data_IF_234606559052
#
_entry.id   IF_234606559052
#
_cell.length_a   1.000
_cell.length_b   1.000
_cell.length_c   1.000
_cell.angle_alpha   90.00
_cell.angle_beta   90.00
_cell.angle_gamma   90.00
#
_symmetry.space_group_name_H-M   'P 1'
#
loop_
_entity.id
_entity.type
_entity.pdbx_description
1 polymer ?
#
# COMPACT_ATOMS: atom_id res chain seq x y z
N UNK A 1 32.16 -16.74 1.07
CA UNK A 1 31.03 -17.76 1.29
C UNK A 1 29.90 -17.13 1.76
N UNK A 2 29.08 -16.46 0.94
CA UNK A 2 27.53 -16.25 1.16
C UNK A 2 26.94 -17.30 1.36
N UNK A 3 26.29 -17.34 2.64
CA UNK A 3 25.21 -18.17 3.27
C UNK A 3 24.05 -18.23 2.28
N UNK A 4 23.66 -19.50 2.17
CA UNK A 4 22.35 -19.76 1.51
C UNK A 4 21.11 -19.22 2.36
N UNK A 5 20.60 -18.13 2.02
CA UNK A 5 19.49 -17.43 2.99
C UNK A 5 17.97 -18.30 2.35
N UNK A 6 18.06 -18.51 3.82
CA UNK A 6 16.51 -19.60 4.06
C UNK A 6 15.05 -18.69 3.89
N UNK A 7 15.31 -17.72 3.20
CA UNK A 7 13.57 -16.82 3.34
C UNK A 7 13.51 -15.85 4.53
N UNK A 8 14.06 -15.98 5.52
CA UNK A 8 13.96 -15.61 7.11
C UNK A 8 14.87 -14.35 7.16
N UNK A 9 14.48 -13.29 8.02
CA UNK A 9 15.41 -12.36 7.99
C UNK A 9 15.82 -11.54 7.09
N UNK A 10 16.65 -10.84 7.20
CA UNK A 10 17.41 -9.74 6.03
C UNK A 10 18.25 -10.78 5.12
N UNK A 11 17.96 -10.50 3.67
CA UNK A 11 18.97 -11.01 2.71
C UNK A 11 20.33 -10.63 2.92
N UNK A 12 21.00 -11.49 2.79
CA UNK A 12 22.96 -11.17 2.98
C UNK A 12 23.23 -9.85 2.58
N UNK A 13 22.87 -9.45 1.00
CA UNK A 13 23.36 -8.24 0.39
C UNK A 13 22.60 -6.95 1.48
N UNK A 14 21.67 -7.17 1.72
CA UNK A 14 20.80 -5.95 2.54
C UNK A 14 21.82 -6.37 4.15
N UNK A 15 21.91 -7.41 4.59
CA UNK A 15 22.71 -7.46 5.93
C UNK A 15 24.01 -6.51 5.80
N UNK A 16 24.67 -7.01 4.66
CA UNK A 16 26.36 -6.31 4.26
C UNK A 16 26.03 -4.37 4.57
N UNK A 17 25.31 -4.36 3.63
CA UNK A 17 24.44 -2.97 3.41
C UNK A 17 24.75 -2.31 4.45
N UNK A 18 23.31 -2.60 5.87
CA UNK A 18 23.51 -2.25 6.90
C UNK A 18 24.60 -2.18 7.47
N UNK A 19 25.56 -2.90 7.73
CA UNK A 19 26.77 -2.92 8.30
C UNK A 19 27.80 -2.12 7.99
N UNK A 20 27.93 -1.62 6.68
CA UNK A 20 28.50 -0.86 5.88
C UNK A 20 28.07 0.65 6.11
N UNK A 21 26.84 0.89 6.46
CA UNK A 21 26.21 2.25 6.90
C UNK A 21 26.27 2.24 8.40
N UNK A 22 26.50 1.13 9.39
CA UNK A 22 26.59 1.49 10.64
C UNK A 22 28.43 1.61 10.93
N UNK A 23 29.11 1.20 10.23
CA UNK A 23 30.84 1.52 10.13
C UNK A 23 30.95 2.88 9.44
N UNK A 24 30.68 3.35 8.47
CA UNK A 24 31.02 4.34 7.42
C UNK A 24 30.51 5.77 8.11
N UNK A 25 29.10 5.64 8.52
CA UNK A 25 28.32 6.49 9.73
C UNK A 25 28.04 7.17 8.22
N UNK A 26 28.42 6.81 7.32
CA UNK A 26 27.62 7.71 5.91
C UNK A 26 26.44 6.72 5.15
N UNK A 27 25.40 7.84 4.79
CA UNK A 27 24.07 7.20 4.60
C UNK A 27 23.24 7.77 3.31
N UNK A 28 22.82 7.43 2.59
CA UNK A 28 22.04 8.16 1.65
C UNK A 28 20.68 8.31 1.77
N UNK A 29 19.67 9.38 1.18
CA UNK A 29 18.10 9.33 1.00
C UNK A 29 17.96 9.21 -0.39
N UNK A 30 16.27 8.74 -0.02
CA UNK A 30 15.36 9.15 -0.98
C UNK A 30 14.50 10.62 -1.08
N UNK A 31 15.01 11.55 -0.07
CA UNK A 31 14.37 12.29 0.30
C UNK A 31 14.99 13.80 -0.99
N UNK A 32 14.05 14.57 -0.89
CA UNK A 32 14.41 15.88 -1.77
C UNK A 32 15.23 17.16 -0.51
N UNK A 33 15.70 17.78 -0.71
CA UNK A 33 17.05 18.94 0.17
C UNK A 33 15.37 19.00 1.11
N UNK A 34 14.54 19.77 0.30
CA UNK A 34 13.02 20.33 1.19
C UNK A 34 12.77 19.62 2.33
N UNK A 35 12.32 18.20 1.92
CA UNK A 35 12.17 17.17 2.57
C UNK A 35 13.02 16.72 3.70
N UNK A 36 14.43 16.51 3.71
CA UNK A 36 15.05 16.62 4.59
C UNK A 36 15.45 17.32 5.73
N UNK A 37 15.19 19.02 5.53
CA UNK A 37 14.75 19.89 6.26
C UNK A 37 13.68 19.62 6.97
N UNK A 38 12.46 19.19 6.36
CA UNK A 38 11.30 19.64 6.89
C UNK A 38 11.12 18.44 7.78
N UNK A 39 11.59 17.29 8.05
CA UNK A 39 11.85 16.47 8.87
C UNK A 39 12.35 16.54 10.34
N UNK A 40 13.96 16.81 10.03
CA UNK A 40 14.33 17.90 11.17
C UNK A 40 13.75 18.45 12.07
N UNK A 41 13.13 19.58 11.21
CA UNK A 41 12.32 20.24 12.11
C UNK A 41 11.47 20.08 12.89
N UNK A 42 10.71 19.26 12.75
CA UNK A 42 9.86 17.92 13.89
C UNK A 42 10.70 17.33 14.60
N UNK A 43 12.03 17.02 14.36
CA UNK A 43 12.62 16.41 15.47
C UNK A 43 13.04 14.88 15.46
N UNK A 44 12.95 14.99 14.03
CA UNK A 44 13.05 13.22 13.37
C UNK A 44 14.94 13.49 12.09
N UNK A 45 15.06 12.66 12.07
CA UNK A 45 16.96 12.53 11.81
C UNK A 45 16.69 11.27 10.63
N UNK A 46 16.81 11.79 9.73
CA UNK A 46 16.60 10.69 8.48
C UNK A 46 18.31 9.58 8.81
N UNK A 47 18.19 8.35 8.36
CA UNK A 47 19.42 7.60 8.78
C UNK A 47 19.76 6.36 8.06
N UNK A 48 18.96 6.78 6.73
CA UNK A 48 19.81 5.91 5.66
C UNK A 48 18.15 5.80 4.70
N UNK A 49 18.62 5.27 3.58
CA UNK A 49 17.46 4.88 2.52
C UNK A 49 17.23 3.50 2.91
N UNK A 50 16.47 2.39 2.69
CA UNK A 50 16.02 1.26 3.37
C UNK A 50 14.90 0.57 2.22
N UNK A 51 15.33 -0.53 1.81
CA UNK A 51 14.88 -1.72 0.86
C UNK A 51 13.65 -2.58 1.25
N UNK A 52 12.65 -3.30 0.65
CA UNK A 52 12.42 -4.97 1.07
C UNK A 52 11.77 -5.27 -0.50
N UNK A 53 12.10 -6.39 -1.05
CA UNK A 53 11.92 -7.19 -2.36
C UNK A 53 11.36 -7.92 -1.83
N UNK A 54 10.73 -8.73 -2.47
CA UNK A 54 9.67 -10.35 -2.36
C UNK A 54 9.21 -10.27 -4.27
N UNK A 55 9.47 -11.31 -4.22
CA UNK A 55 9.38 -12.26 -5.63
C UNK A 55 8.62 -13.40 -5.57
N UNK A 56 7.43 -13.19 -6.08
CA UNK A 56 6.51 -14.13 -6.01
C UNK A 56 6.27 -14.50 -7.78
N UNK A 57 6.00 -16.37 -7.73
CA UNK A 57 5.55 -16.92 -8.69
C UNK A 57 3.87 -16.47 -9.29
N UNK A 58 3.50 -15.90 -9.21
CA UNK A 58 1.60 -15.71 -9.53
C UNK A 58 1.44 -15.82 -10.93
N UNK A 59 0.65 -17.39 -10.71
CA UNK A 59 -0.38 -17.39 -11.86
C UNK A 59 -1.46 -16.79 -12.28
N UNK A 60 -1.40 -15.80 -13.59
CA UNK A 60 -2.16 -15.42 -14.06
C UNK A 60 -3.11 -15.46 -14.99
N UNK A 61 -2.95 -17.35 -14.99
CA UNK A 61 -3.35 -17.99 -15.91
C UNK A 61 -4.37 -18.83 -14.74
N UNK A 62 -5.53 -19.16 -15.48
CA UNK A 62 -6.79 -19.96 -14.77
C UNK A 62 -8.11 -19.84 -14.39
N UNK A 63 -8.83 -20.27 -13.52
CA UNK A 63 -9.97 -20.05 -12.85
C UNK A 63 -9.95 -18.76 -11.89
N UNK A 64 -9.26 -17.74 -11.61
CA UNK A 64 -8.99 -16.92 -10.83
C UNK A 64 -10.56 -15.70 -11.30
N UNK A 65 -10.85 -15.81 -12.78
CA UNK A 65 -12.12 -14.70 -12.77
C UNK A 65 -13.12 -15.83 -12.68
N UNK A 66 -13.04 -16.91 -12.71
CA UNK A 66 -14.81 -18.20 -13.10
C UNK A 66 -15.46 -17.46 -12.20
N UNK A 67 -16.24 -16.96 -12.47
CA UNK A 67 -17.89 -16.80 -11.87
C UNK A 67 -18.39 -17.83 -12.75
N UNK A 68 -19.46 -18.71 -11.78
CA UNK A 68 -20.25 -19.60 -12.42
C UNK A 68 -20.77 -18.55 -14.13
N UNK A 69 -20.18 -18.97 -15.35
CA UNK A 69 -21.02 -19.70 -16.46
C UNK A 69 -22.28 -18.79 -16.68
N UNK A 70 -22.88 -18.17 -16.75
CA UNK A 70 -24.61 -17.88 -17.11
C UNK A 70 -25.34 -18.23 -16.16
N UNK A 71 -25.09 -18.81 -14.74
CA UNK A 71 -25.83 -19.45 -13.89
C UNK A 71 -25.34 -19.45 -12.40
N UNK A 72 -25.07 -18.26 -12.57
CA UNK A 72 -25.71 -17.49 -11.31
C UNK A 72 -26.52 -17.74 -10.30
N UNK A 73 -27.22 -18.27 -9.10
CA UNK A 73 -28.53 -18.11 -8.64
C UNK A 73 -29.77 -17.33 -9.35
N UNK A 74 -30.37 -17.04 -10.38
CA UNK A 74 -31.41 -17.10 -10.96
C UNK A 74 -31.32 -16.70 -12.54
N UNK A 75 -29.74 -16.83 -12.97
CA UNK A 75 -29.64 -16.79 -14.13
C UNK A 75 -30.03 -18.02 -15.13
N UNK A 76 -30.35 -19.02 -15.02
CA UNK A 76 -30.54 -20.60 -15.39
C UNK A 76 -31.96 -20.33 -16.04
N UNK A 77 -32.77 -19.20 -15.46
CA UNK A 77 -34.15 -19.39 -15.98
C UNK A 77 -35.31 -18.09 -15.95
N UNK A 78 -34.52 -16.96 -15.54
CA UNK A 78 -34.95 -15.72 -15.86
C UNK A 78 -34.52 -14.25 -16.20
N UNK A 79 -33.19 -14.60 -16.96
CA UNK A 79 -32.31 -13.23 -17.04
C UNK A 79 -31.98 -12.39 -15.89
N UNK A 80 -32.27 -12.95 -14.72
CA UNK A 80 -32.00 -12.26 -12.86
C UNK A 80 -30.66 -11.28 -13.70
N UNK A 81 -30.49 -10.16 -12.00
CA UNK A 81 -29.58 -9.62 -11.98
C UNK A 81 -28.27 -10.29 -11.59
N UNK A 82 -26.90 -9.98 -12.75
CA UNK A 82 -25.77 -10.70 -12.02
C UNK A 82 -25.24 -10.06 -10.82
N UNK A 83 -24.74 -10.81 -10.10
CA UNK A 83 -24.38 -10.48 -9.08
C UNK A 83 -22.99 -10.15 -9.00
N UNK A 84 -22.09 -9.15 -8.26
CA UNK A 84 -20.77 -9.27 -8.32
C UNK A 84 -19.90 -9.76 -7.64
N UNK A 85 -19.66 -10.74 -7.76
CA UNK A 85 -18.32 -11.49 -6.91
C UNK A 85 -17.47 -11.01 -6.86
N UNK A 86 -16.58 -10.70 -5.62
CA UNK A 86 -15.71 -9.69 -5.08
C UNK A 86 -14.86 -10.72 -4.08
N UNK A 87 -13.35 -10.16 -4.11
CA UNK A 87 -12.48 -11.06 -3.61
C UNK A 87 -12.70 -10.97 -2.17
N UNK A 88 -13.03 -9.59 -1.81
CA UNK A 88 -13.51 -9.30 -0.41
C UNK A 88 -14.19 -10.08 0.59
N UNK A 89 -15.28 -10.73 -0.27
CA UNK A 89 -16.22 -11.57 0.15
C UNK A 89 -16.02 -13.08 -0.37
N UNK A 90 -14.75 -13.26 -0.31
CA UNK A 90 -14.78 -14.91 -1.03
C UNK A 90 -15.55 -15.05 -2.55
N UNK A 91 -15.07 -14.36 -3.25
CA UNK A 91 -15.59 -13.95 -4.19
C UNK A 91 -14.24 -15.11 -5.43
N UNK A 92 -14.23 -15.44 -6.76
CA UNK A 92 -13.40 -16.24 -7.59
C UNK A 92 -11.71 -16.23 -7.58
N UNK A 93 -11.53 -14.61 -7.38
CA UNK A 93 -10.20 -14.01 -7.44
C UNK A 93 -10.06 -13.86 -6.16
N UNK A 94 -10.29 -14.02 -5.01
CA UNK A 94 -10.09 -14.09 -3.53
C UNK A 94 -8.37 -15.00 -3.03
N UNK A 95 -8.23 -15.84 -3.85
CA UNK A 95 -6.94 -16.51 -3.80
C UNK A 95 -5.74 -15.92 -4.35
N UNK A 96 -6.36 -15.09 -5.22
CA UNK A 96 -5.06 -14.10 -6.32
C UNK A 96 -4.99 -12.88 -5.30
N UNK A 97 -5.84 -12.03 -4.75
CA UNK A 97 -5.80 -10.95 -3.89
C UNK A 97 -5.04 -11.64 -3.06
N UNK A 98 -5.30 -12.40 -1.98
CA UNK A 98 -4.66 -12.99 -1.22
C UNK A 98 -3.06 -12.88 -1.17
N UNK A 99 -2.52 -13.57 -2.73
CA UNK A 99 -1.48 -14.03 -2.79
C UNK A 99 -0.61 -12.37 -2.97
N UNK A 100 -1.09 -11.84 -3.83
CA UNK A 100 -0.92 -10.37 -4.10
C UNK A 100 -0.85 -9.63 -2.76
N UNK A 101 -1.62 -9.79 -1.70
CA UNK A 101 -1.20 -8.99 -0.36
C UNK A 101 -0.80 -9.55 0.12
N UNK A 102 -0.29 -10.81 0.00
CA UNK A 102 0.82 -11.66 1.29
C UNK A 102 2.41 -11.39 0.62
N UNK A 103 2.72 -10.97 -1.03
CA UNK A 103 3.40 -10.70 -1.14
C UNK A 103 4.31 -9.32 -0.98
N UNK A 104 3.11 -8.27 -0.84
CA UNK A 104 3.62 -6.88 -0.56
C UNK A 104 3.55 -7.20 0.73
N UNK A 105 2.94 -7.22 1.45
CA UNK A 105 3.41 -7.83 3.25
C UNK A 105 4.70 -8.04 3.73
N UNK A 106 4.98 -9.24 2.71
CA UNK A 106 6.52 -9.62 2.65
C UNK A 106 7.51 -8.80 2.71
N UNK A 107 7.53 -7.80 1.32
CA UNK A 107 8.39 -6.92 0.71
C UNK A 107 8.42 -5.67 2.32
N UNK A 108 7.25 -5.25 2.83
CA UNK A 108 7.57 -4.52 3.77
C UNK A 108 8.01 -5.16 5.36
N UNK A 109 7.77 -6.62 5.64
CA UNK A 109 8.33 -6.53 6.49
C UNK A 109 10.21 -6.67 6.97
N UNK A 110 10.52 -7.19 5.42
CA UNK A 110 11.81 -6.76 5.05
C UNK A 110 12.39 -5.44 4.99
N UNK A 111 11.97 -4.74 4.63
CA UNK A 111 12.12 -3.21 4.59
C UNK A 111 11.60 -2.92 6.31
N UNK A 112 11.00 -3.27 6.97
CA UNK A 112 10.88 -3.27 8.60
C UNK A 112 12.04 -3.67 8.83
N UNK A 113 12.35 -5.04 8.74
CA UNK A 113 13.80 -5.43 9.56
C UNK A 113 15.26 -4.51 9.14
N UNK A 114 14.91 -3.92 8.01
CA UNK A 114 16.18 -3.09 7.65
C UNK A 114 15.73 -1.31 8.47
N UNK A 115 15.04 -0.96 8.56
CA UNK A 115 14.36 -0.26 9.48
C UNK A 115 14.95 -0.15 10.92
N UNK A 116 14.91 -1.12 11.48
CA UNK A 116 14.89 -1.89 12.92
C UNK A 116 16.56 -1.70 13.09
N UNK A 117 17.38 -2.43 11.99
CA UNK A 117 18.59 -2.72 11.54
C UNK A 117 19.92 -1.45 12.10
N UNK A 118 19.16 -0.40 11.05
CA UNK A 118 19.78 1.10 11.41
C UNK A 118 18.97 1.75 12.75
N UNK A 119 18.23 1.08 13.14
CA UNK A 119 17.47 1.78 14.83
C UNK A 119 16.54 3.05 14.09
N UNK A 120 16.08 2.91 13.26
CA UNK A 120 14.82 3.95 13.11
C UNK A 120 13.44 3.66 13.61
N UNK A 121 12.82 4.51 14.03
CA UNK A 121 11.96 4.80 14.57
C UNK A 121 10.43 4.30 13.21
N UNK A 122 10.85 4.59 12.24
CA UNK A 122 9.60 4.19 10.86
C UNK A 122 10.29 4.64 9.50
N UNK A 123 9.63 4.35 8.50
CA UNK A 123 10.14 4.79 7.11
C UNK A 123 9.10 5.94 6.46
N UNK A 124 9.43 6.80 5.66
CA UNK A 124 8.70 8.41 5.15
C UNK A 124 9.46 7.79 3.29
N UNK A 125 8.04 7.99 3.01
CA UNK A 125 8.50 8.00 1.30
C UNK A 125 8.74 6.74 0.90
N UNK A 126 8.29 6.07 1.51
CA UNK A 126 7.72 4.55 1.14
C UNK A 126 7.09 4.49 -0.24
N UNK A 127 7.56 3.93 -1.15
CA UNK A 127 7.48 3.90 -2.74
C UNK A 127 7.35 2.42 -2.87
N UNK A 128 5.93 1.64 -3.28
CA UNK A 128 5.71 0.33 -3.47
C UNK A 128 5.99 0.09 -5.41
N UNK A 129 6.41 -0.28 -5.74
CA UNK A 129 6.59 -0.89 -7.35
C UNK A 129 6.83 -2.30 -7.32
N UNK A 130 5.51 -2.37 -8.16
CA UNK A 130 5.29 -3.80 -8.93
C UNK A 130 5.59 -4.33 -10.24
N UNK A 131 6.37 -5.31 -10.67
CA UNK A 131 6.68 -5.27 -11.95
C UNK A 131 7.34 -6.77 -12.46
N UNK A 132 6.78 -7.05 -13.83
CA UNK A 132 7.27 -8.47 -14.38
C UNK A 132 9.15 -8.69 -13.71
N UNK A 133 9.12 -9.43 -13.16
CA UNK A 133 10.61 -10.04 -12.78
C UNK A 133 11.20 -10.48 -13.63
N UNK A 134 12.82 -9.89 -14.10
CA UNK A 134 12.77 -9.81 -15.63
C UNK A 134 13.52 -11.31 -15.97
N UNK A 135 13.95 -12.10 -14.65
CA UNK A 135 14.25 -13.70 -15.21
C UNK A 135 13.50 -14.26 -14.79
N UNK A 136 12.07 -14.56 -14.52
CA UNK A 136 10.89 -15.27 -14.90
C UNK A 136 9.60 -14.38 -15.40
N UNK A 137 8.89 -14.54 -16.63
CA UNK A 137 8.03 -14.07 -16.97
C UNK A 137 6.46 -14.08 -16.29
N UNK A 138 6.46 -14.86 -15.55
CA UNK A 138 5.71 -15.63 -14.43
C UNK A 138 5.51 -15.48 -13.18
N UNK A 139 6.89 -14.54 -13.06
CA UNK A 139 6.92 -14.09 -11.93
C UNK A 139 6.61 -12.51 -11.50
N UNK A 140 6.35 -12.39 -10.84
CA UNK A 140 6.46 -10.60 -9.94
C UNK A 140 7.28 -10.23 -8.82
N UNK A 141 7.78 -9.08 -8.92
CA UNK A 141 8.49 -8.64 -8.21
C UNK A 141 8.31 -7.27 -7.46
N UNK A 142 7.61 -7.35 -5.99
CA UNK A 142 7.16 -6.62 -5.11
C UNK A 142 8.07 -6.02 -4.61
N UNK A 143 8.78 -4.63 -4.72
CA UNK A 143 9.88 -3.64 -4.32
C UNK A 143 9.28 -2.59 -3.60
N UNK A 144 10.29 -2.24 -2.38
CA UNK A 144 9.38 -0.92 -1.73
C UNK A 144 10.58 -0.18 -1.79
N UNK A 145 10.64 0.72 -1.30
CA UNK A 145 11.90 1.71 -1.01
C UNK A 145 11.49 2.95 -0.17
N UNK A 146 12.39 3.54 0.38
CA UNK A 146 12.00 4.74 1.59
C UNK A 146 13.25 5.14 2.11
N UNK A 147 13.52 6.41 3.00
CA UNK A 147 13.98 6.54 3.56
C UNK A 147 13.34 6.05 5.41
N UNK A 148 14.62 5.60 6.10
CA UNK A 148 14.05 5.35 7.53
C UNK A 148 14.48 6.72 8.35
N UNK A 149 13.57 6.62 9.66
CA UNK A 149 14.21 8.18 9.98
C UNK A 149 14.20 7.35 11.40
N UNK A 150 14.63 8.02 12.53
CA UNK A 150 14.98 7.92 13.93
C UNK A 150 14.58 9.43 14.70
N UNK A 151 13.37 9.26 16.08
CA UNK A 151 12.93 10.03 16.61
C UNK A 151 14.65 11.28 17.47
N UNK A 152 14.82 12.45 17.35
CA UNK A 152 15.88 12.80 17.53
C UNK A 152 16.39 13.18 19.40
N UNK A 153 15.74 12.95 19.85
CA UNK A 153 15.65 12.66 21.50
C UNK A 153 14.32 11.42 22.21
N UNK A 154 14.56 11.45 23.37
CA UNK A 154 14.20 10.48 24.44
C UNK A 154 12.77 9.31 23.69
N UNK A 155 12.74 8.97 22.52
CA UNK A 155 11.80 8.05 22.24
C UNK A 155 12.89 6.58 22.49
N UNK A 156 11.88 5.81 23.28
CA UNK A 156 11.93 4.42 23.39
C UNK A 156 12.14 3.80 21.73
N UNK A 157 12.84 2.57 22.18
CA UNK A 157 13.27 1.64 20.98
C UNK A 157 11.28 0.90 20.59
N UNK A 158 11.50 1.80 19.70
CA UNK A 158 10.31 0.99 18.39
C UNK A 158 10.56 -0.65 17.92
N UNK A 159 9.40 -0.86 18.62
CA UNK A 159 9.31 -2.68 17.91
C UNK A 159 8.93 -2.81 17.07
N UNK A 160 8.00 -1.79 16.58
CA UNK A 160 7.60 -2.27 14.77
C UNK A 160 7.37 -0.59 14.66
N UNK A 161 8.68 -0.72 13.60
CA UNK A 161 8.63 0.76 12.76
C UNK A 161 7.41 1.27 11.97
N UNK A 162 6.86 2.39 11.82
CA UNK A 162 6.23 3.01 11.58
C UNK A 162 6.55 2.91 9.70
N UNK A 163 5.15 2.59 9.07
CA UNK A 163 6.17 2.49 7.56
C UNK A 163 5.08 4.11 6.80
N UNK A 164 5.05 4.37 6.19
CA UNK A 164 4.04 5.32 5.35
C UNK A 164 4.75 6.40 3.77
N UNK A 165 3.41 6.33 2.92
CA UNK A 165 4.37 6.92 1.69
C UNK A 165 4.13 8.57 1.87
N UNK A 166 4.05 8.99 2.62
CA UNK A 166 4.28 10.45 3.25
C UNK A 166 5.62 10.92 2.89
N UNK A 167 6.08 11.92 2.31
CA UNK A 167 7.00 12.20 1.95
C UNK A 167 7.59 13.01 3.24
N UNK A 168 8.53 14.01 3.27
CA UNK A 168 9.33 14.42 4.44
C UNK A 168 8.90 15.77 4.85
N UNK A 169 7.77 16.45 3.76
CA UNK A 169 7.11 17.84 4.23
C UNK A 169 5.96 17.63 4.63
N UNK A 170 5.11 16.51 3.87
CA UNK A 170 4.04 16.35 4.74
C UNK A 170 4.32 15.64 5.63
N UNK A 171 5.09 14.45 6.33
CA UNK A 171 5.48 13.82 7.17
C UNK A 171 5.72 15.10 8.17
N UNK A 172 6.01 16.34 8.26
CA UNK A 172 6.18 17.33 9.58
C UNK A 172 5.14 18.08 9.44
N UNK A 173 4.11 18.36 8.43
CA UNK A 173 2.66 19.31 8.66
C UNK A 173 1.59 17.86 9.13
N UNK A 174 1.87 16.56 8.89
CA UNK A 174 1.04 15.77 9.51
C UNK A 174 1.41 15.75 11.41
N UNK A 175 2.75 15.88 11.57
CA UNK A 175 3.07 16.00 13.29
C UNK A 175 3.11 17.05 13.96
N UNK A 176 3.14 18.19 13.09
CA UNK A 176 2.62 19.59 13.99
C UNK A 176 1.41 20.31 13.61
N UNK A 177 0.57 18.96 12.98
CA UNK A 177 -0.99 18.85 13.16
C UNK A 177 -1.36 18.05 14.41
N UNK A 178 -0.25 17.16 14.72
CA UNK A 178 -0.62 16.19 16.23
C UNK A 178 -1.13 14.77 15.48
N UNK A 179 -0.58 14.38 14.41
CA UNK A 179 -0.71 13.61 13.70
C UNK A 179 0.27 12.93 13.45
N UNK A 180 0.34 11.14 13.59
CA UNK A 180 1.90 10.45 13.12
C UNK A 180 1.17 9.03 12.59
N UNK A 181 1.98 9.24 11.53
CA UNK A 181 1.82 7.86 10.46
C UNK A 181 1.94 6.24 11.58
N UNK A 182 1.97 5.68 11.06
CA UNK A 182 1.47 4.18 11.71
C UNK A 182 1.80 3.00 10.79
N UNK A 183 1.01 2.89 9.75
CA UNK A 183 1.11 1.65 8.68
C UNK A 183 1.22 2.22 7.22
N UNK A 184 1.80 1.70 6.78
CA UNK A 184 1.43 1.67 5.19
C UNK A 184 0.90 0.59 4.68
N UNK A 185 -0.50 1.04 4.23
CA UNK A 185 -1.73 0.29 3.82
C UNK A 185 -2.11 -0.15 2.50
N UNK A 186 -2.72 -1.57 2.12
CA UNK A 186 -2.97 -1.67 0.65
C UNK A 186 -4.15 -2.33 0.68
N UNK A 187 -5.33 -1.65 -0.39
CA UNK A 187 -6.34 -1.85 -0.67
C UNK A 187 -6.48 -2.58 -1.76
N UNK A 188 -6.69 -3.88 -2.17
CA UNK A 188 -6.82 -4.81 -3.15
C UNK A 188 -8.19 -5.74 -3.11
N UNK A 189 -8.86 -4.91 -4.17
CA UNK A 189 -10.21 -6.09 -4.92
C UNK A 189 -10.42 -6.19 -6.23
N UNK A 190 -10.57 -7.52 -6.39
CA UNK A 190 -11.14 -7.75 -7.76
C UNK A 190 -12.77 -8.19 -7.76
N UNK A 191 -13.31 -7.71 -8.57
CA UNK A 191 -14.80 -7.84 -8.80
C UNK A 191 -15.15 -8.51 -10.22
N UNK A 192 -15.76 -9.72 -10.23
CA UNK A 192 -16.20 -9.74 -11.57
C UNK A 192 -17.94 -10.22 -11.68
N UNK A 193 -18.63 -9.55 -12.67
CA UNK A 193 -19.67 -9.48 -13.12
C UNK A 193 -20.09 -10.17 -14.29
N UNK A 194 -21.21 -11.23 -14.35
CA UNK A 194 -21.53 -11.36 -15.31
C UNK A 194 -22.36 -10.26 -16.75
N UNK A 195 -22.24 -10.64 -17.86
CA UNK A 195 -23.00 -9.44 -19.14
C UNK A 195 -24.31 -10.01 -18.93
N UNK A 196 -25.01 -9.82 -18.30
CA UNK A 196 -26.55 -10.62 -18.82
C UNK A 196 -27.08 -9.48 -19.65
N UNK A 197 -28.74 -10.45 -20.19
CA UNK A 197 -29.47 -9.71 -21.16
C UNK A 197 -29.40 -7.83 -20.80
N UNK A 198 -29.78 -7.34 -19.24
CA UNK A 198 -29.81 -6.15 -19.40
C UNK A 198 -29.11 -5.21 -19.25
N UNK A 199 -28.00 -5.43 -18.97
CA UNK A 199 -27.01 -5.04 -19.15
C UNK A 199 -26.34 -4.91 -20.90
N UNK A 200 -26.31 -6.12 -21.45
CA UNK A 200 -26.38 -5.89 -22.94
C UNK A 200 -27.41 -5.26 -23.48
N UNK A 201 -28.32 -5.20 -23.15
CA UNK A 201 -29.47 -4.35 -23.97
C UNK A 201 -29.30 -2.37 -23.57
N UNK A 202 -28.41 -2.00 -22.62
CA UNK A 202 -28.12 -0.73 -22.07
C UNK A 202 -27.22 -0.11 -22.89
N UNK A 203 -26.11 -1.44 -23.43
CA UNK A 203 -24.76 -1.11 -24.26
C UNK A 203 -24.90 -1.17 -25.80
N UNK A 204 -25.82 -1.63 -26.14
CA UNK A 204 -26.27 -1.24 -27.94
C UNK A 204 -25.50 -0.52 -28.49
N UNK A 205 -25.43 -0.26 -29.74
CA UNK A 205 -24.92 1.21 -30.85
C UNK A 205 -25.84 1.60 -31.08
N UNK A 206 -27.13 1.42 -30.66
CA UNK A 206 -28.20 2.17 -30.87
C UNK A 206 -29.31 2.76 -29.66
N UNK A 207 -28.99 1.73 -27.99
CA UNK A 207 -29.17 2.29 -26.83
C UNK A 207 -29.53 3.97 -27.10
N UNK A 208 -29.97 4.30 -25.98
CA UNK A 208 -29.88 5.49 -25.39
C UNK A 208 -28.59 5.70 -24.58
N UNK A 209 -28.68 7.27 -24.72
CA UNK A 209 -27.23 7.60 -23.64
C UNK A 209 -28.12 7.61 -22.32
N UNK A 210 -27.45 6.59 -21.62
CA UNK A 210 -27.87 6.09 -20.24
C UNK A 210 -26.62 5.36 -19.42
N UNK A 211 -27.12 5.47 -18.09
CA UNK A 211 -26.60 4.95 -17.44
C UNK A 211 -25.99 2.98 -17.63
N UNK A 212 -25.47 2.09 -17.84
CA UNK A 212 -25.23 0.66 -17.10
C UNK A 212 -24.95 0.26 -15.93
N UNK A 213 -26.20 0.31 -15.45
CA UNK A 213 -26.03 -0.23 -14.11
C UNK A 213 -25.47 -0.97 -13.65
N UNK A 214 -25.74 -2.27 -14.10
CA UNK A 214 -24.40 -3.23 -13.60
C UNK A 214 -23.37 -2.44 -13.77
N UNK A 215 -22.51 -2.39 -14.85
CA UNK A 215 -21.13 -2.28 -14.24
C UNK A 215 -21.00 -0.79 -13.66
N UNK A 216 -21.88 0.24 -13.26
CA UNK A 216 -21.05 0.96 -12.43
C UNK A 216 -21.33 0.39 -11.21
N UNK A 217 -22.59 -0.49 -11.01
CA UNK A 217 -22.76 -1.15 -9.55
C UNK A 217 -21.15 -1.89 -9.48
N UNK A 218 -20.81 -2.47 -10.47
CA UNK A 218 -19.18 -3.82 -10.63
C UNK A 218 -18.14 -2.80 -10.10
N UNK A 219 -18.16 -1.21 -10.66
CA UNK A 219 -17.25 -0.09 -10.63
C UNK A 219 -17.33 0.13 -8.71
N UNK A 220 -18.35 0.72 -8.64
CA UNK A 220 -18.87 0.79 -6.91
C UNK A 220 -18.83 -0.14 -6.12
N UNK A 221 -18.99 -1.35 -6.33
CA UNK A 221 -18.78 -2.35 -5.47
C UNK A 221 -17.45 -2.89 -4.80
N UNK A 222 -16.49 -2.92 -6.24
CA UNK A 222 -14.91 -2.63 -5.90
C UNK A 222 -14.37 -1.52 -5.23
N UNK A 223 -14.66 -0.96 -5.42
CA UNK A 223 -14.19 0.75 -5.23
C UNK A 223 -14.51 0.77 -3.52
N UNK A 224 -15.31 0.15 -2.89
CA UNK A 224 -15.88 -0.16 -1.88
C UNK A 224 -15.34 -0.43 -0.82
N UNK A 225 -15.18 -2.24 -1.53
CA UNK A 225 -14.38 -3.23 -0.84
C UNK A 225 -12.88 -3.12 -0.84
N UNK A 226 -12.20 -2.34 -1.81
CA UNK A 226 -11.25 -2.12 -1.64
C UNK A 226 -10.47 -1.12 -0.54
N UNK A 227 -11.70 -0.41 -0.49
CA UNK A 227 -11.52 0.80 0.50
C UNK A 227 -11.23 -0.44 2.44
N UNK A 228 -12.89 -0.56 2.11
CA UNK A 228 -13.31 -1.72 3.16
C UNK A 228 -11.94 -2.41 3.80
N UNK A 229 -11.07 -2.90 2.67
CA UNK A 229 -9.95 -3.46 3.23
C UNK A 229 -8.85 -2.69 3.79
N UNK A 230 -8.40 -1.31 3.33
CA UNK A 230 -7.69 -0.50 4.21
C UNK A 230 -8.12 0.23 5.51
N UNK A 231 -10.01 0.38 6.02
CA UNK A 231 -9.85 0.63 7.03
C UNK A 231 -9.95 -0.66 8.21
N UNK A 232 -10.28 -1.77 7.93
CA UNK A 232 -9.58 -2.63 8.47
C UNK A 232 -8.16 -2.85 9.20
N UNK A 233 -7.37 -2.96 8.07
CA UNK A 233 -6.18 -2.75 8.29
C UNK A 233 -5.78 -1.46 8.86
N UNK A 234 -6.50 -0.56 8.97
CA UNK A 234 -6.21 0.84 9.75
C UNK A 234 -6.77 0.59 11.25
N UNK A 235 -7.53 0.04 11.57
CA UNK A 235 -8.13 -0.45 12.71
C UNK A 235 -7.52 -1.24 13.17
N UNK A 236 -6.86 -2.42 12.42
CA UNK A 236 -6.01 -3.30 13.18
C UNK A 236 -4.53 -2.47 13.24
N UNK A 237 -4.16 -2.10 13.24
CA UNK A 237 -2.71 -1.47 12.89
C UNK A 237 -2.74 -0.08 14.20
N UNK A 238 -3.89 -0.01 14.87
CA UNK A 238 -4.41 1.41 15.72
C UNK A 238 -4.17 2.66 14.97
N UNK A 239 -4.48 3.12 14.06
CA UNK A 239 -4.84 4.08 13.21
C UNK A 239 -6.22 4.48 13.34
N UNK A 240 -6.75 6.21 13.69
CA UNK A 240 -7.94 6.44 13.88
C UNK A 240 -8.65 7.19 11.93
N UNK A 241 -7.22 7.20 11.25
CA UNK A 241 -7.58 7.39 9.58
C UNK A 241 -6.98 7.24 9.20
N UNK A 242 -7.04 7.37 7.90
CA UNK A 242 -6.23 6.91 6.40
C UNK A 242 -5.90 8.22 5.65
N UNK A 243 -4.79 8.53 4.93
CA UNK A 243 -4.62 9.89 4.44
C UNK A 243 -3.92 8.49 2.88
N UNK A 244 -4.75 8.56 1.74
CA UNK A 244 -4.35 7.80 0.67
C UNK A 244 -3.81 8.71 -0.35
N UNK A 245 -2.84 7.77 -1.05
CA UNK A 245 -1.65 8.76 -1.66
C UNK A 245 -2.46 8.19 -2.80
N UNK A 246 -2.53 6.95 -3.74
CA UNK A 246 -2.90 6.91 -5.02
C UNK A 246 -4.14 5.63 -5.32
N UNK A 247 -4.87 5.58 -6.21
CA UNK A 247 -5.90 4.26 -6.13
C UNK A 247 -6.55 4.51 -8.02
N UNK A 248 -6.13 3.26 -8.55
CA UNK A 248 -6.02 2.75 -9.71
C UNK A 248 -7.25 2.00 -9.79
N UNK A 249 -8.00 1.89 -10.89
CA UNK A 249 -9.00 1.17 -11.03
C UNK A 249 -8.83 0.67 -12.52
N UNK A 250 -9.21 -0.54 -13.04
CA UNK A 250 -8.73 -1.25 -13.93
C UNK A 250 -10.09 -2.15 -14.44
N UNK A 251 -10.64 -1.98 -15.70
CA UNK A 251 -11.94 -2.73 -16.12
C UNK A 251 -11.53 -3.30 -17.12
N UNK A 252 -11.85 -4.19 -17.43
CA UNK A 252 -11.66 -5.33 -18.77
C UNK A 252 -12.47 -6.03 -19.11
N UNK A 253 -12.76 -6.80 -19.72
CA UNK A 253 -13.62 -8.21 -20.37
C UNK A 253 -12.91 -9.00 -20.83
N UNK A 254 -13.31 -10.13 -20.01
CA UNK A 254 -12.99 -11.35 -20.91
C UNK A 254 -14.13 -12.71 -20.53
N UNK A 255 -14.06 -13.17 -21.76
CA UNK A 255 -14.98 -14.50 -22.29
C UNK A 255 -15.22 -15.48 -21.06
N UNK A 256 -16.73 -15.54 -20.68
CA UNK A 256 -17.10 -16.44 -19.39
C UNK A 256 -16.38 -18.10 -19.65
N UNK A 257 -16.39 -18.43 -18.71
CA UNK A 257 -16.02 -20.33 -18.25
C UNK A 257 -16.42 -20.98 -19.81
N UNK A 258 -17.34 -21.00 -19.70
CA UNK A 258 -18.50 -21.70 -20.33
C UNK A 258 -18.31 -20.92 -21.74
N UNK A 259 -18.27 -20.03 -22.32
CA UNK A 259 -17.19 -19.44 -23.38
C UNK A 259 -16.65 -20.39 -24.09
N UNK A 260 -15.44 -20.46 -22.81
CA UNK A 260 -14.14 -21.19 -23.37
C UNK A 260 -14.55 -22.99 -23.70
N UNK A 261 -15.31 -23.15 -23.05
CA UNK A 261 -15.51 -24.47 -22.99
C UNK A 261 -16.53 -25.01 -24.03
N UNK A 262 -17.42 -24.60 -24.83
CA UNK A 262 -18.66 -24.94 -25.77
C UNK A 262 -18.89 -24.39 -26.96
N UNK A 263 -17.56 -23.27 -27.56
CA UNK A 263 -17.03 -23.13 -28.80
C UNK A 263 -18.10 -22.57 -29.49
N UNK A 264 -19.12 -21.97 -28.19
CA UNK A 264 -20.84 -21.60 -28.81
C UNK A 264 -20.72 -19.88 -28.48
N UNK A 265 -20.61 -19.00 -29.76
CA UNK A 265 -20.53 -17.68 -30.17
C UNK A 265 -21.64 -17.01 -29.74
N UNK A 266 -22.03 -17.53 -28.82
CA UNK A 266 -23.55 -16.82 -27.89
C UNK A 266 -22.28 -16.02 -27.26
N UNK A 267 -22.37 -14.30 -27.15
CA UNK A 267 -22.16 -12.80 -26.35
C UNK A 267 -21.86 -13.11 -24.68
N UNK A 268 -21.22 -13.99 -24.37
CA UNK A 268 -20.92 -14.24 -23.25
C UNK A 268 -19.30 -13.83 -22.47
N UNK A 269 -19.98 -12.69 -21.90
CA UNK A 269 -18.38 -12.09 -21.34
C UNK A 269 -18.61 -11.57 -19.68
N UNK A 270 -17.63 -11.97 -19.20
CA UNK A 270 -17.42 -11.20 -17.75
C UNK A 270 -17.35 -9.95 -17.81
N UNK A 271 -17.31 -8.87 -16.92
CA UNK A 271 -16.45 -7.90 -16.89
C UNK A 271 -16.04 -7.80 -15.59
N UNK A 272 -14.65 -7.60 -15.11
CA UNK A 272 -13.64 -7.87 -14.42
C UNK A 272 -13.41 -6.29 -13.81
N UNK A 273 -13.19 -5.68 -12.55
CA UNK A 273 -12.75 -4.86 -12.12
C UNK A 273 -11.69 -5.05 -11.30
N UNK A 274 -10.63 -4.20 -11.04
CA UNK A 274 -9.98 -4.55 -9.92
C UNK A 274 -9.30 -3.30 -9.49
N UNK A 275 -9.54 -2.49 -8.17
CA UNK A 275 -8.83 -1.46 -7.52
C UNK A 275 -8.31 -1.37 -6.50
N UNK A 276 -6.66 -1.18 -7.11
CA UNK A 276 -5.83 -1.21 -5.76
C UNK A 276 -5.70 0.43 -5.17
N UNK A 277 -5.40 -0.02 -4.23
CA UNK A 277 -5.00 1.60 -3.19
C UNK A 277 -4.06 1.15 -2.41
N UNK A 278 -3.24 2.82 -2.13
CA UNK A 278 -2.19 2.56 -1.43
C UNK A 278 -2.35 4.32 -0.47
N UNK A 279 -2.08 4.09 0.97
CA UNK A 279 -2.36 4.57 1.69
C UNK A 279 -2.10 4.30 3.18
N UNK A 280 -1.85 5.89 4.28
CA UNK A 280 -1.37 5.34 5.22
C UNK A 280 -2.08 5.62 6.30
N UNK A 281 -2.14 4.88 7.49
CA UNK A 281 -2.80 5.02 8.72
C UNK A 281 -2.08 5.74 9.15
N UNK A 282 -3.08 6.77 9.82
CA UNK A 282 -2.75 7.56 10.82
C UNK A 282 -3.26 7.98 11.93
N UNK A 283 -2.45 8.06 13.42
CA UNK A 283 -3.07 8.34 14.70
C UNK A 283 -2.90 9.63 15.33
N UNK A 284 -3.70 10.12 16.25
CA UNK A 284 -3.74 11.15 16.43
C UNK A 284 -2.63 11.28 18.29
N UNK A 285 -2.22 11.94 18.11
CA UNK A 285 -0.90 11.85 19.14
C UNK A 285 -0.86 13.31 19.86
N UNK A 286 -0.39 13.12 21.40
CA UNK A 286 -0.74 13.98 22.29
C UNK A 286 0.83 14.00 22.97
N UNK A 287 1.29 15.25 22.50
CA UNK A 287 2.62 16.09 22.79
C UNK A 287 2.45 16.27 24.66
N UNK A 288 3.18 15.68 25.79
CA UNK A 288 3.33 16.67 27.08
C UNK A 288 3.92 17.77 26.52
N UNK A 289 3.64 18.85 26.84
CA UNK A 289 4.52 20.44 26.96
C UNK A 289 5.52 19.82 28.09
N UNK A 290 6.91 19.58 27.22
CA UNK A 290 8.26 20.20 27.97
C UNK A 290 7.90 21.28 29.16
N UNK A 291 8.33 20.89 30.10
CA UNK A 291 8.58 22.66 30.82
C UNK A 291 9.10 23.64 30.06
N UNK A 292 8.68 24.69 29.50
CA UNK A 292 9.94 25.32 29.26
C UNK A 292 11.06 26.12 30.41
N UNK A 293 12.05 25.76 30.18
CA UNK A 293 13.21 25.77 30.90
C UNK A 293 13.47 27.35 30.30
N UNK A 294 13.17 28.32 31.20
CA UNK A 294 13.40 29.59 31.16
C UNK A 294 14.98 29.91 30.95
N UNK A 295 15.67 30.10 29.43
CA UNK A 295 16.81 30.37 29.12
C UNK A 295 17.20 31.43 30.41
N UNK A 296 18.26 31.13 30.92
CA UNK A 296 19.04 32.35 32.16
C UNK A 296 19.64 33.76 31.32
N UNK A 297 19.10 34.18 31.10
CA UNK A 297 19.57 35.31 30.65
C UNK A 297 20.71 35.80 30.96
N UNK A 298 22.16 35.74 30.75
CA UNK A 298 23.45 36.46 31.70
C UNK A 298 23.62 38.19 31.26
N UNK A 299 22.91 38.66 32.32
CA UNK A 299 22.66 40.34 31.68
C UNK A 299 24.29 40.16 31.67
N UNK A 300 24.28 41.18 29.85
CA UNK A 300 26.18 41.52 30.06
C UNK A 300 26.03 42.66 30.64
N UNK A 301 27.23 43.02 31.73
CA UNK A 301 27.72 44.18 32.60
C UNK A 301 28.06 44.90 31.77
N UNK A 302 27.65 46.36 31.58
CA UNK A 302 28.57 47.07 31.20
C UNK A 302 29.34 47.72 31.87
N UNK A 303 30.97 47.58 31.63
CA UNK A 303 31.81 48.21 32.68
C UNK A 303 31.53 49.87 32.67
N UNK A 304 30.98 50.25 33.15
CA UNK A 304 30.97 51.73 33.63
C UNK A 304 32.36 52.27 33.68
N UNK A 305 33.33 53.25 32.51
CA UNK A 305 33.99 53.72 32.22
C UNK A 305 34.07 54.90 33.42
N UNK A 306 35.00 55.01 34.53
CA UNK A 306 35.37 56.05 35.15
C UNK A 306 35.81 57.59 34.32
N UNK A 307 35.14 58.15 34.76
CA UNK A 307 36.38 59.81 34.83
C UNK A 307 36.12 60.28 36.06
#
# INVERSE_FOLDING_TARGET
>A
MTSEWGGQGLPPAAAARMAEVQKSGTWGSALSTGEFAAIRSVGFEPVGQVMGSAVFNIGRSGRYWGYHDCTYRGGVFSGGDAPVALSGRGGPSAPLVQVLLEARHRALERMRAEVLALGGAGVVAAQLTVAPFAASPQALEFQVIGTAVRASVGAAPVRRPFTSHVGGQAFAKLVGAGWIPVDLLFGLSIGVRHDNWATRSQNRAFASNQEVEGWTRLVNEVRHDARQQLYQQASATGGDGVVLDDFDLRVWEEACFRNRMTNNESDKHDRIAEASMVGTAIAAFRTSAAPRSTLSIMPLKLKSQTR
#
